data_IF_523951141949
#
_entry.id   IF_523951141949
#
_cell.length_a   1.000
_cell.length_b   1.000
_cell.length_c   1.000
_cell.angle_alpha   90.00
_cell.angle_beta   90.00
_cell.angle_gamma   90.00
#
_symmetry.space_group_name_H-M   'P 1'
#
loop_
_entity.id
_entity.type
_entity.pdbx_description
1 polymer ?
#
# COMPACT_ATOMS: atom_id res chain seq x y z
N UNK A 1 -1.67 33.79 -12.55
CA UNK A 1 -1.82 33.60 -10.94
C UNK A 1 -1.64 32.34 -11.15
N UNK A 2 -2.54 31.45 -12.41
CA UNK A 2 -2.68 29.67 -11.44
C UNK A 2 -1.06 29.16 -12.09
N UNK A 3 -0.98 29.34 -13.10
CA UNK A 3 -0.16 28.17 -13.42
C UNK A 3 1.55 28.65 -13.09
N UNK A 4 1.68 29.51 -12.23
CA UNK A 4 2.59 29.69 -11.63
C UNK A 4 2.52 28.48 -10.35
N UNK A 5 1.48 28.87 -9.88
CA UNK A 5 1.67 27.96 -8.55
C UNK A 5 1.36 26.25 -9.02
N UNK A 6 0.83 25.82 -10.34
CA UNK A 6 1.07 24.66 -10.89
C UNK A 6 2.50 24.49 -11.38
N UNK A 7 3.22 25.19 -11.72
CA UNK A 7 4.74 24.84 -11.88
C UNK A 7 5.71 24.76 -10.26
N UNK A 8 4.88 25.61 -9.43
CA UNK A 8 6.06 25.57 -8.26
C UNK A 8 5.59 23.95 -7.67
N UNK A 9 4.13 23.48 -7.82
CA UNK A 9 3.62 22.02 -7.29
C UNK A 9 4.36 20.97 -7.67
N UNK A 10 4.37 21.29 -9.17
CA UNK A 10 4.98 20.37 -10.30
C UNK A 10 6.22 20.21 -9.74
N UNK A 11 7.01 20.99 -9.56
CA UNK A 11 8.30 20.68 -8.76
C UNK A 11 8.83 20.35 -7.72
N UNK A 12 8.15 19.68 -6.98
CA UNK A 12 7.64 19.35 -5.75
C UNK A 12 7.99 17.40 -5.74
N UNK A 13 6.98 17.19 -7.21
CA UNK A 13 6.89 15.90 -7.56
C UNK A 13 8.41 15.43 -7.99
N UNK A 14 8.81 14.83 -6.86
CA UNK A 14 10.11 13.47 -7.11
C UNK A 14 9.48 12.83 -8.86
N UNK A 15 10.30 12.36 -9.80
CA UNK A 15 9.32 11.31 -10.48
C UNK A 15 9.12 9.90 -9.96
N UNK A 16 8.59 9.51 -10.38
CA UNK A 16 8.66 8.01 -9.70
C UNK A 16 10.27 7.21 -9.90
N UNK A 17 10.93 7.14 -8.98
CA UNK A 17 11.78 5.88 -9.19
C UNK A 17 11.77 4.91 -9.79
N UNK A 18 11.73 4.73 -10.94
CA UNK A 18 11.69 3.43 -11.79
C UNK A 18 12.37 2.74 -11.85
N UNK A 19 12.33 1.83 -10.39
CA UNK A 19 13.51 0.63 -10.26
C UNK A 19 13.30 0.08 -10.95
N UNK A 20 14.53 -0.15 -12.31
CA UNK A 20 14.67 -0.88 -13.26
C UNK A 20 14.88 -2.55 -12.92
N UNK A 21 13.73 -3.16 -13.47
CA UNK A 21 13.71 -4.94 -13.04
C UNK A 21 14.76 -5.36 -12.72
N UNK A 22 15.82 -5.04 -13.17
CA UNK A 22 17.32 -5.73 -12.65
C UNK A 22 17.90 -5.48 -11.14
N UNK A 23 17.78 -3.96 -10.60
CA UNK A 23 17.64 -3.46 -9.34
C UNK A 23 16.73 -4.33 -8.60
N UNK A 24 15.78 -4.60 -8.55
CA UNK A 24 14.56 -5.48 -7.85
C UNK A 24 15.00 -6.68 -7.39
N UNK A 25 15.76 -7.21 -9.24
CA UNK A 25 16.22 -8.93 -8.24
C UNK A 25 17.65 -8.74 -8.09
N UNK A 26 18.03 -7.73 -7.66
CA UNK A 26 19.44 -7.71 -7.24
C UNK A 26 19.09 -7.87 -5.46
N UNK A 27 18.10 -6.66 -5.19
CA UNK A 27 17.76 -6.69 -4.09
C UNK A 27 16.84 -7.56 -3.35
N UNK A 28 16.17 -8.16 -4.05
CA UNK A 28 15.51 -10.04 -3.87
C UNK A 28 16.53 -11.10 -3.47
N UNK A 29 17.32 -11.44 -4.13
CA UNK A 29 18.60 -12.30 -4.66
C UNK A 29 19.62 -11.91 -3.30
N UNK A 30 20.08 -11.06 -2.79
CA UNK A 30 20.30 -10.03 -1.18
C UNK A 30 19.40 -10.88 -0.44
N UNK A 31 18.05 -10.47 -0.23
CA UNK A 31 17.74 -10.83 0.85
C UNK A 31 17.26 -12.46 0.75
N UNK A 32 17.04 -13.19 0.23
CA UNK A 32 16.94 -14.50 -0.18
C UNK A 32 18.12 -15.10 0.51
N UNK A 33 19.64 -14.79 0.38
CA UNK A 33 20.64 -15.43 0.69
C UNK A 33 20.64 -14.95 2.14
N UNK A 34 20.07 -13.69 2.86
CA UNK A 34 20.61 -13.53 4.42
C UNK A 34 18.93 -14.45 4.67
N UNK A 35 18.13 -14.74 4.04
CA UNK A 35 17.11 -15.85 4.62
C UNK A 35 17.80 -16.98 4.67
N UNK A 36 18.34 -17.20 3.92
CA UNK A 36 19.14 -19.02 3.81
C UNK A 36 20.04 -19.09 5.09
N UNK A 37 20.65 -18.18 4.94
CA UNK A 37 21.93 -18.22 6.39
C UNK A 37 20.92 -17.46 7.55
N UNK A 38 20.00 -17.48 7.79
CA UNK A 38 19.45 -17.36 8.93
C UNK A 38 18.99 -18.31 9.29
N UNK A 39 18.12 -19.19 8.32
CA UNK A 39 17.38 -20.63 8.74
C UNK A 39 18.60 -21.69 8.96
N UNK A 40 19.48 -21.22 7.91
CA UNK A 40 20.49 -22.69 8.26
C UNK A 40 21.00 -22.50 9.84
N UNK A 41 20.41 -21.78 10.89
CA UNK A 41 21.26 -21.23 12.29
C UNK A 41 22.49 -20.98 11.90
N UNK A 42 23.04 -19.42 12.63
CA UNK A 42 23.99 -19.11 12.68
C UNK A 42 25.03 -19.99 13.46
N UNK A 43 25.61 -21.35 12.74
CA UNK A 43 26.87 -21.78 13.39
C UNK A 43 26.66 -21.41 14.79
N UNK A 44 26.03 -22.37 15.47
CA UNK A 44 26.61 -22.38 16.75
C UNK A 44 27.62 -22.76 17.20
N UNK A 45 28.37 -21.66 17.94
CA UNK A 45 29.57 -21.80 18.25
C UNK A 45 29.42 -23.26 19.51
N UNK A 46 30.12 -24.35 19.06
CA UNK A 46 30.43 -25.36 19.94
C UNK A 46 30.96 -24.38 21.09
N UNK A 47 30.47 -25.51 22.06
CA UNK A 47 31.03 -24.96 23.15
C UNK A 47 32.41 -25.11 23.45
N UNK A 48 32.94 -24.16 24.46
CA UNK A 48 34.49 -23.89 23.70
C UNK A 48 35.45 -24.88 25.07
N UNK A 49 35.08 -26.20 24.91
CA UNK A 49 35.62 -27.37 25.83
C UNK A 49 37.31 -27.79 24.69
N UNK A 50 36.87 -27.75 23.44
CA UNK A 50 37.97 -27.80 22.47
C UNK A 50 38.13 -26.45 22.10
N UNK A 51 38.80 -25.27 22.56
CA UNK A 51 39.23 -24.44 22.03
C UNK A 51 40.73 -24.86 21.30
N UNK A 52 40.51 -24.95 19.96
CA UNK A 52 41.96 -25.15 19.22
C UNK A 52 43.03 -23.97 19.30
N UNK A 53 42.55 -23.54 19.69
CA UNK A 53 43.98 -22.44 20.21
C UNK A 53 45.21 -22.55 20.19
N UNK A 54 45.97 -22.05 19.67
CA UNK A 54 47.55 -22.68 19.92
C UNK A 54 48.11 -22.57 21.44
N UNK A 55 48.87 -23.59 21.80
CA UNK A 55 49.29 -23.45 23.67
C UNK A 55 49.52 -22.13 24.33
N UNK A 56 49.73 -21.07 23.20
CA UNK A 56 50.98 -20.33 23.62
C UNK A 56 49.52 -18.95 23.83
N UNK A 57 48.16 -19.06 23.89
CA UNK A 57 47.46 -18.63 23.85
C UNK A 57 46.24 -19.06 24.83
N UNK A 58 46.29 -19.86 25.43
CA UNK A 58 45.78 -20.69 25.92
C UNK A 58 46.14 -19.89 27.97
N UNK A 59 44.97 -19.17 28.58
CA UNK A 59 44.94 -18.70 29.39
C UNK A 59 46.23 -19.59 30.55
N UNK A 60 47.03 -19.58 30.91
CA UNK A 60 47.69 -20.23 31.98
C UNK A 60 46.98 -20.54 33.02
N UNK A 61 46.59 -21.78 33.93
CA UNK A 61 46.13 -22.29 34.60
C UNK A 61 46.10 -21.49 36.16
N UNK A 62 47.20 -20.97 36.27
CA UNK A 62 47.54 -19.66 37.47
C UNK A 62 46.45 -18.09 37.52
N UNK A 63 46.13 -17.80 36.14
CA UNK A 63 45.57 -16.48 35.70
C UNK A 63 44.08 -17.30 35.69
N UNK A 64 43.72 -18.37 35.25
CA UNK A 64 42.46 -18.61 35.86
C UNK A 64 41.88 -18.88 36.84
N UNK A 65 42.96 -19.60 37.95
CA UNK A 65 42.33 -18.77 39.48
C UNK A 65 41.99 -17.67 39.98
N UNK A 66 42.87 -16.88 39.35
CA UNK A 66 43.10 -15.41 39.57
C UNK A 66 42.11 -15.11 38.88
N UNK A 67 41.60 -15.15 37.57
CA UNK A 67 39.75 -14.67 36.76
C UNK A 67 38.83 -14.72 37.87
N UNK A 68 38.88 -16.59 38.24
CA UNK A 68 38.11 -17.20 39.20
C UNK A 68 37.75 -16.25 40.89
N UNK A 69 39.11 -16.19 41.12
CA UNK A 69 39.02 -15.72 42.84
C UNK A 69 38.74 -13.83 42.56
N UNK A 70 38.84 -13.56 41.60
CA UNK A 70 38.38 -11.75 41.25
C UNK A 70 36.90 -11.95 41.23
N UNK A 71 36.21 -12.81 40.49
CA UNK A 71 34.60 -12.89 39.95
C UNK A 71 34.20 -13.12 41.62
N UNK A 72 34.84 -14.01 42.37
CA UNK A 72 34.17 -14.21 43.83
C UNK A 72 34.70 -13.57 44.52
N UNK A 73 35.54 -12.79 44.43
CA UNK A 73 35.61 -11.22 45.06
C UNK A 73 34.31 -10.10 44.77
N UNK A 74 33.82 -10.34 43.71
CA UNK A 74 32.94 -9.53 43.05
C UNK A 74 31.75 -9.77 43.92
N UNK A 75 31.24 -11.42 44.49
CA UNK A 75 30.37 -12.13 44.63
C UNK A 75 30.03 -11.42 46.34
N UNK A 76 31.21 -11.33 46.92
CA UNK A 76 31.03 -10.41 48.42
C UNK A 76 30.53 -9.52 47.90
N UNK A 77 28.97 -8.99 48.19
CA UNK A 77 28.43 -7.30 48.19
C UNK A 77 29.49 -6.03 48.96
N UNK A 78 30.32 -5.70 48.24
CA UNK A 78 31.23 -4.55 48.35
C UNK A 78 30.01 -3.53 48.39
N UNK A 79 29.65 -2.58 49.17
CA UNK A 79 28.82 -1.29 48.91
C UNK A 79 29.39 -0.24 47.80
N UNK A 80 30.03 -0.73 47.04
CA UNK A 80 30.70 0.35 46.03
C UNK A 80 30.73 -0.32 45.02
N UNK A 81 29.82 -0.75 44.04
CA UNK A 81 29.88 -1.77 42.53
C UNK A 81 29.10 -0.10 42.22
N UNK A 82 29.91 0.46 41.17
CA UNK A 82 29.61 1.33 40.34
C UNK A 82 28.71 0.88 39.04
N UNK A 83 27.55 -0.04 39.56
CA UNK A 83 26.87 -0.33 38.51
C UNK A 83 25.24 -1.23 39.43
N UNK A 84 24.83 -0.54 40.34
CA UNK A 84 23.80 -0.90 41.34
C UNK A 84 22.72 0.00 40.13
N UNK A 85 21.84 -1.16 39.71
CA UNK A 85 20.70 -0.76 38.87
C UNK A 85 19.77 0.50 39.53
N UNK A 86 19.80 1.26 38.91
CA UNK A 86 19.02 2.80 39.47
C UNK A 86 17.60 1.94 39.15
N UNK A 87 17.14 1.46 40.37
CA UNK A 87 15.31 1.11 40.21
C UNK A 87 14.53 2.23 39.40
N UNK A 88 15.16 3.70 39.65
CA UNK A 88 13.87 4.76 39.23
C UNK A 88 13.87 4.76 38.11
N UNK A 89 14.79 4.84 37.35
CA UNK A 89 15.50 4.84 36.06
C UNK A 89 14.77 3.23 35.44
N UNK A 90 15.21 2.03 35.76
CA UNK A 90 14.51 1.12 35.21
C UNK A 90 12.95 0.92 35.07
N UNK A 91 12.54 1.59 36.25
CA UNK A 91 10.57 1.67 36.32
C UNK A 91 10.32 2.87 35.40
N UNK A 92 10.95 3.66 35.28
CA UNK A 92 10.48 4.83 34.00
C UNK A 92 11.14 4.27 32.70
N UNK A 93 12.05 3.01 32.59
CA UNK A 93 12.23 2.66 31.04
C UNK A 93 11.26 1.05 30.90
N UNK A 94 10.76 0.66 31.70
CA UNK A 94 9.67 -0.31 31.85
C UNK A 94 8.51 0.37 31.52
N UNK A 95 7.70 1.61 32.08
CA UNK A 95 6.36 1.90 32.23
C UNK A 95 6.65 2.36 30.13
N UNK A 96 7.87 3.32 29.64
CA UNK A 96 8.10 3.83 28.98
C UNK A 96 8.00 2.84 27.60
N UNK A 97 8.39 1.29 27.70
CA UNK A 97 8.44 0.36 27.05
C UNK A 97 6.49 0.14 27.25
N UNK A 98 5.93 -0.47 27.76
CA UNK A 98 4.55 -0.60 27.96
C UNK A 98 3.58 0.68 27.04
N UNK A 99 4.23 1.96 27.58
CA UNK A 99 3.62 2.98 26.58
C UNK A 99 3.20 2.99 25.10
N UNK A 100 4.71 2.36 24.43
CA UNK A 100 5.21 2.34 23.51
C UNK A 100 4.51 0.79 22.51
N UNK A 101 3.81 -0.24 23.45
CA UNK A 101 3.73 -1.17 23.00
C UNK A 101 2.09 -0.83 23.07
N UNK A 102 1.54 -0.03 23.81
CA UNK A 102 0.03 0.14 23.60
C UNK A 102 -0.49 1.14 22.53
N UNK A 103 0.62 2.36 22.15
CA UNK A 103 0.74 2.47 21.22
C UNK A 103 0.34 1.73 19.92
N UNK A 104 1.43 0.89 19.99
CA UNK A 104 1.54 0.25 18.81
C UNK A 104 0.27 -0.51 18.67
N UNK A 105 -0.16 -1.10 19.24
CA UNK A 105 -1.38 -2.61 19.70
C UNK A 105 -2.65 -1.35 18.80
N UNK A 106 -2.97 -0.25 19.30
CA UNK A 106 -3.88 0.81 18.90
C UNK A 106 -3.77 1.21 17.43
N UNK A 107 -2.63 1.37 16.91
CA UNK A 107 -2.35 1.58 15.92
C UNK A 107 -2.55 0.22 14.50
N UNK A 108 -1.97 -0.93 15.36
CA UNK A 108 -2.60 -2.24 14.18
C UNK A 108 -4.03 -2.64 14.30
N UNK A 109 -5.25 -2.35 15.41
CA UNK A 109 -6.61 -2.37 15.88
C UNK A 109 -7.00 -1.45 14.88
N UNK A 110 -6.60 -0.08 14.97
CA UNK A 110 -6.99 1.16 13.07
C UNK A 110 -6.91 0.28 12.43
N UNK A 111 -5.41 -0.14 11.66
CA UNK A 111 -5.16 -0.64 10.88
C UNK A 111 -6.15 -1.89 9.66
N UNK A 112 -6.39 -2.63 10.99
CA UNK A 112 -7.25 -3.98 10.77
C UNK A 112 -8.67 -3.16 10.40
N UNK A 113 -9.20 -2.64 11.36
CA UNK A 113 -10.72 -2.11 11.03
C UNK A 113 -10.45 -1.64 9.72
N UNK A 114 -9.86 -0.49 9.51
CA UNK A 114 -9.82 0.14 8.26
C UNK A 114 -9.52 -0.67 6.73
N UNK A 115 -8.66 -1.91 6.93
CA UNK A 115 -8.79 -3.38 5.79
C UNK A 115 -9.56 -3.76 6.21
N UNK A 116 -10.54 -4.08 7.01
CA UNK A 116 -12.02 -4.73 7.45
C UNK A 116 -12.76 -3.57 6.62
N UNK A 117 -13.41 -2.49 6.78
CA UNK A 117 -13.66 -1.61 6.22
C UNK A 117 -13.45 -1.42 4.38
N UNK A 118 -12.60 -1.29 4.05
CA UNK A 118 -11.96 -1.37 3.03
C UNK A 118 -12.89 -2.89 2.11
N UNK A 119 -12.16 -3.99 2.64
CA UNK A 119 -12.82 -5.19 2.05
C UNK A 119 -14.26 -5.38 2.15
N UNK A 120 -15.06 -4.79 3.21
CA UNK A 120 -16.99 -5.18 3.21
C UNK A 120 -16.97 -3.70 1.55
N UNK A 121 -16.32 -2.71 1.60
CA UNK A 121 -16.73 -1.66 0.66
C UNK A 121 -16.48 -2.80 -0.57
N UNK A 122 -15.56 -3.37 -0.61
CA UNK A 122 -15.13 -4.36 -2.06
C UNK A 122 -15.94 -5.68 -1.91
N UNK A 123 -16.61 -6.28 -1.18
CA UNK A 123 -17.65 -6.78 -1.02
C UNK A 123 -19.30 -6.34 -2.13
N UNK A 124 -19.23 -5.17 -1.11
CA UNK A 124 -20.30 -4.57 -1.96
C UNK A 124 -20.58 -3.54 -3.33
N UNK A 125 -19.09 -3.69 -3.31
CA UNK A 125 -19.35 -3.32 -4.68
C UNK A 125 -19.31 -4.75 -6.01
N UNK A 126 -18.96 -5.46 -5.30
CA UNK A 126 -19.14 -6.94 -6.30
C UNK A 126 -19.98 -7.30 -6.87
N UNK A 127 -21.16 -7.07 -5.88
CA UNK A 127 -22.69 -7.35 -5.67
C UNK A 127 -22.90 -6.30 -6.73
N UNK A 128 -22.59 -5.28 -6.66
CA UNK A 128 -23.10 -4.47 -7.54
C UNK A 128 -22.94 -5.02 -8.77
N UNK A 129 -21.49 -5.05 -9.10
CA UNK A 129 -21.04 -5.18 -10.56
C UNK A 129 -21.64 -6.63 -11.12
N UNK A 130 -21.88 -7.74 -10.25
CA UNK A 130 -22.67 -8.56 -10.72
C UNK A 130 -23.77 -8.08 -10.98
N UNK A 131 -24.74 -7.44 -10.97
CA UNK A 131 -26.40 -7.15 -11.02
C UNK A 131 -25.68 -6.16 -12.64
N UNK A 132 -24.85 -5.60 -12.97
CA UNK A 132 -24.50 -5.12 -13.61
C UNK A 132 -24.12 -5.44 -14.97
N UNK A 133 -23.20 -6.70 -14.93
CA UNK A 133 -22.98 -7.45 -15.79
C UNK A 133 -23.38 -8.10 -17.01
N UNK A 134 -24.88 -8.30 -16.90
CA UNK A 134 -26.04 -8.79 -18.21
C UNK A 134 -26.46 -7.86 -18.01
N UNK A 135 -26.25 -7.11 -19.70
CA UNK A 135 -27.25 -6.14 -19.85
C UNK A 135 -28.88 -6.78 -20.15
N UNK A 136 -29.71 -6.13 -19.70
CA UNK A 136 -31.10 -6.68 -19.69
C UNK A 136 -31.25 -7.17 -21.05
N UNK A 137 -30.62 -6.66 -22.64
CA UNK A 137 -30.73 -7.61 -23.69
C UNK A 137 -30.05 -8.62 -23.80
N UNK A 138 -29.80 -9.36 -22.71
CA UNK A 138 -28.64 -10.49 -22.78
C UNK A 138 -29.29 -11.49 -21.55
N UNK A 139 -29.91 -10.98 -20.64
CA UNK A 139 -30.59 -11.66 -19.50
C UNK A 139 -31.76 -13.20 -20.00
N UNK A 140 -32.07 -13.19 -21.32
CA UNK A 140 -32.77 -13.73 -21.94
C UNK A 140 -31.77 -15.00 -22.85
N UNK A 141 -30.69 -14.70 -22.79
CA UNK A 141 -29.70 -15.06 -23.92
C UNK A 141 -29.31 -16.54 -23.05
N UNK A 142 -29.20 -17.53 -23.22
CA UNK A 142 -28.71 -19.14 -22.62
C UNK A 142 -26.66 -18.57 -23.06
N UNK A 143 -25.55 -19.34 -21.82
CA UNK A 143 -24.66 -19.44 -22.06
C UNK A 143 -24.08 -19.91 -23.35
N UNK A 144 -24.92 -20.90 -24.04
CA UNK A 144 -24.35 -21.29 -25.55
C UNK A 144 -24.33 -20.37 -26.59
N UNK A 145 -25.62 -19.56 -26.67
CA UNK A 145 -25.80 -18.05 -27.55
C UNK A 145 -24.87 -17.50 -27.39
N UNK A 146 -24.39 -16.69 -25.66
CA UNK A 146 -23.58 -15.98 -26.12
C UNK A 146 -22.25 -16.12 -26.56
N UNK A 147 -21.53 -17.49 -26.46
CA UNK A 147 -20.48 -18.27 -26.98
C UNK A 147 -20.70 -17.97 -28.69
N UNK A 148 -22.09 -17.95 -28.96
CA UNK A 148 -22.07 -18.17 -30.66
C UNK A 148 -22.15 -16.84 -31.15
N UNK A 149 -22.74 -15.72 -29.99
CA UNK A 149 -22.21 -14.08 -30.63
C UNK A 149 -20.69 -13.69 -30.19
N UNK A 150 -20.17 -14.26 -29.61
CA UNK A 150 -18.58 -14.00 -29.43
C UNK A 150 -18.04 -14.69 -31.03
N UNK A 151 -18.45 -16.05 -31.09
CA UNK A 151 -17.51 -16.29 -32.71
C UNK A 151 -18.50 -15.87 -33.77
N UNK A 152 -19.65 -15.69 -33.73
CA UNK A 152 -20.30 -15.12 -35.17
C UNK A 152 -20.80 -13.64 -34.85
N UNK A 153 -19.99 -12.82 -34.30
CA UNK A 153 -20.79 -11.46 -34.79
C UNK A 153 -21.64 -11.00 -35.26
N UNK A 154 -23.05 -10.55 -34.45
CA UNK A 154 -24.11 -9.98 -35.11
C UNK A 154 -23.66 -8.71 -36.30
N UNK A 155 -23.95 -9.18 -37.73
CA UNK A 155 -23.92 -8.45 -38.95
C UNK A 155 -25.09 -6.99 -38.93
N UNK A 156 -24.44 -6.10 -37.93
CA UNK A 156 -25.34 -4.93 -37.64
C UNK A 156 -25.28 -4.41 -39.37
N UNK A 157 -26.67 -4.10 -39.89
CA UNK A 157 -26.78 -3.05 -41.06
C UNK A 157 -25.84 -1.87 -41.30
N UNK A 158 -25.50 -1.58 -42.22
CA UNK A 158 -24.84 -0.16 -42.01
C UNK A 158 -25.78 0.96 -42.50
N UNK A 159 -26.68 1.26 -41.50
CA UNK A 159 -27.38 2.01 -41.05
C UNK A 159 -26.96 3.58 -41.06
N UNK A 160 -27.43 4.89 -41.91
CA UNK A 160 -26.86 6.15 -42.14
C UNK A 160 -26.67 5.90 -40.92
N UNK A 161 -25.69 5.92 -40.00
CA UNK A 161 -25.06 6.60 -38.31
C UNK A 161 -25.58 7.98 -38.39
N UNK A 162 -25.79 9.19 -39.34
CA UNK A 162 -25.68 10.28 -39.15
C UNK A 162 -27.15 10.41 -39.60
N UNK A 163 -27.90 10.12 -39.08
CA UNK A 163 -29.56 11.30 -39.62
C UNK A 163 -29.43 12.37 -39.00
N UNK A 164 -29.48 13.78 -39.70
CA UNK A 164 -29.39 14.93 -38.68
C UNK A 164 -30.44 15.16 -37.43
N UNK A 165 -31.48 14.18 -37.39
CA UNK A 165 -32.59 13.73 -36.20
C UNK A 165 -31.87 13.20 -34.37
N UNK A 166 -31.04 12.13 -35.28
CA UNK A 166 -30.14 11.44 -33.65
C UNK A 166 -29.20 12.59 -33.33
N UNK A 167 -28.32 13.44 -34.17
CA UNK A 167 -27.20 14.52 -33.78
C UNK A 167 -27.96 15.56 -33.16
N UNK A 168 -29.29 16.25 -33.34
CA UNK A 168 -30.06 17.39 -32.73
C UNK A 168 -30.60 16.22 -30.95
N UNK A 169 -30.69 15.20 -31.68
CA UNK A 169 -31.65 14.79 -30.25
C UNK A 169 -30.44 14.39 -29.27
N UNK A 170 -29.38 13.50 -29.45
CA UNK A 170 -28.06 13.75 -28.38
C UNK A 170 -27.67 15.19 -27.96
N UNK A 171 -27.73 16.39 -28.98
CA UNK A 171 -27.63 17.53 -28.60
C UNK A 171 -28.48 18.03 -27.13
N UNK A 172 -29.59 17.47 -27.63
CA UNK A 172 -30.84 18.10 -26.81
C UNK A 172 -30.36 17.32 -25.65
N UNK A 173 -30.32 16.39 -25.65
CA UNK A 173 -30.37 15.57 -24.35
C UNK A 173 -28.88 15.72 -23.47
N UNK A 174 -27.82 16.08 -24.12
CA UNK A 174 -26.59 16.92 -23.44
C UNK A 174 -26.45 17.92 -22.68
N UNK A 175 -27.47 18.77 -23.30
CA UNK A 175 -27.74 20.27 -23.05
C UNK A 175 -28.60 20.24 -21.73
N UNK A 176 -30.01 18.96 -21.85
CA UNK A 176 -30.73 19.40 -20.85
C UNK A 176 -30.18 18.29 -19.77
N UNK A 177 -29.00 17.41 -19.84
CA UNK A 177 -28.67 16.79 -18.70
C UNK A 177 -27.29 17.73 -17.79
N UNK A 178 -26.54 18.64 -19.08
CA UNK A 178 -26.03 19.76 -18.15
C UNK A 178 -26.30 20.31 -17.58
N UNK A 179 -27.57 20.54 -18.01
CA UNK A 179 -28.57 21.98 -17.21
C UNK A 179 -28.81 21.29 -16.17
N UNK A 180 -29.35 20.10 -15.22
CA UNK A 180 -29.77 19.23 -14.41
C UNK A 180 -28.23 19.02 -13.49
N UNK A 181 -26.98 18.77 -14.25
CA UNK A 181 -25.84 18.46 -12.85
C UNK A 181 -25.68 19.86 -12.70
N UNK A 182 -25.51 20.98 -13.64
CA UNK A 182 -25.55 22.39 -12.70
C UNK A 182 -26.61 22.73 -11.46
N UNK A 183 -27.71 22.00 -11.14
CA UNK A 183 -28.42 22.53 -10.35
C UNK A 183 -27.79 21.68 -9.27
N UNK A 184 -27.40 20.65 -9.23
CA UNK A 184 -27.30 20.49 -8.01
C UNK A 184 -25.89 20.44 -7.55
N UNK A 185 -25.09 21.61 -8.33
CA UNK A 185 -23.61 22.35 -7.84
C UNK A 185 -24.29 23.73 -7.37
N UNK A 186 -25.51 24.37 -7.62
CA UNK A 186 -25.92 25.59 -6.41
C UNK A 186 -26.15 25.03 -5.49
N UNK A 187 -27.28 23.66 -5.43
CA UNK A 187 -27.84 23.84 -4.03
C UNK A 187 -27.04 23.28 -3.08
N UNK A 188 -25.77 21.88 -3.21
CA UNK A 188 -24.81 22.07 -2.53
C UNK A 188 -24.12 23.20 -1.62
N UNK A 189 -24.13 24.34 -1.93
CA UNK A 189 -23.51 25.83 -2.00
C UNK A 189 -24.75 26.62 -0.78
N UNK A 190 -25.77 25.97 -0.38
CA UNK A 190 -26.44 26.36 0.65
C UNK A 190 -26.30 25.10 1.77
N UNK A 191 -25.40 24.22 1.87
CA UNK A 191 -25.57 23.12 3.52
C UNK A 191 -24.45 23.67 3.99
N UNK A 192 -23.39 24.39 3.91
CA UNK A 192 -22.26 24.66 4.67
C UNK A 192 -21.51 23.90 4.94
N UNK A 193 -21.12 22.69 3.81
CA UNK A 193 -19.94 21.81 3.82
C UNK A 193 -18.54 22.50 3.36
N UNK A 194 -17.81 21.89 3.84
CA UNK A 194 -15.98 22.44 3.03
C UNK A 194 -16.27 21.98 2.05
N UNK A 195 -15.59 23.24 0.89
CA UNK A 195 -15.65 22.88 -0.77
C UNK A 195 -14.12 21.82 -0.76
N UNK A 196 -14.54 20.97 -0.78
CA UNK A 196 -13.84 19.36 -1.42
C UNK A 196 -13.78 19.65 -2.89
N UNK A 197 -12.18 19.38 -3.35
CA UNK A 197 -11.89 19.64 -5.01
C UNK A 197 -12.78 18.56 -5.96
N UNK A 198 -13.04 20.09 -6.56
CA UNK A 198 -13.61 19.01 -8.12
C UNK A 198 -12.96 17.84 -8.52
N UNK A 199 -13.53 16.63 -9.04
CA UNK A 199 -12.41 15.62 -9.62
C UNK A 199 -12.58 16.67 -11.25
N UNK A 200 -11.48 16.57 -11.66
CA UNK A 200 -10.89 17.03 -12.77
C UNK A 200 -11.91 16.21 -13.91
N UNK A 201 -12.73 16.60 -14.87
CA UNK A 201 -13.27 16.65 -16.01
C UNK A 201 -12.25 16.55 -17.22
N UNK A 202 -11.52 15.52 -17.13
CA UNK A 202 -10.73 15.32 -18.10
C UNK A 202 -11.14 14.19 -19.05
N UNK A 203 -12.34 13.39 -18.57
CA UNK A 203 -13.05 12.53 -19.35
C UNK A 203 -13.73 12.76 -21.05
N UNK A 204 -14.38 13.91 -20.67
CA UNK A 204 -14.87 14.18 -22.30
C UNK A 204 -14.64 14.87 -22.99
N UNK A 205 -12.87 15.46 -23.31
CA UNK A 205 -11.95 15.61 -24.20
C UNK A 205 -11.85 14.68 -25.21
N UNK A 206 -11.46 13.36 -25.11
CA UNK A 206 -11.39 12.52 -25.83
C UNK A 206 -12.54 11.76 -26.83
N UNK A 207 -12.89 12.19 -26.02
CA UNK A 207 -14.50 11.50 -27.37
C UNK A 207 -14.75 12.41 -29.13
N UNK A 208 -14.25 13.90 -28.77
CA UNK A 208 -15.18 14.35 -30.30
C UNK A 208 -13.59 14.77 -31.56
N UNK A 209 -12.30 14.49 -30.42
CA UNK A 209 -11.30 14.46 -31.74
C UNK A 209 -11.13 14.10 -32.48
N UNK A 210 -11.61 11.94 -32.37
CA UNK A 210 -11.64 11.31 -33.42
C UNK A 210 -12.44 11.23 -34.95
N UNK A 211 -13.13 11.95 -34.78
CA UNK A 211 -14.41 12.09 -36.73
C UNK A 211 -14.24 13.27 -37.25
N UNK A 212 -12.88 13.80 -37.15
CA UNK A 212 -12.57 15.02 -37.67
C UNK A 212 -11.83 15.22 -38.73
N UNK A 213 -11.19 13.80 -38.72
CA UNK A 213 -9.72 13.46 -39.58
C UNK A 213 -10.08 12.88 -40.93
N UNK A 214 -11.14 12.70 -41.21
CA UNK A 214 -11.59 11.37 -43.11
C UNK A 214 -12.85 12.35 -43.50
N UNK A 215 -11.92 13.62 -44.01
CA UNK A 215 -12.83 14.13 -45.14
C UNK A 215 -11.96 14.54 -46.45
#
# INVERSE_FOLDING_TARGET
PLLHQWTKANALFKPPVINQCRTIELKLTKLWHKAVETSLGKRENISHIDCGCPREKKIPVLELEFIKAQRTKAEGQGSMQMGSIDYSETKKQIANAKKREQIREREQKKKMKSEEAIQREEELCQDVYHFFDKPPLTTSLTSQELRNLKETPMQVPKWPSHTQSVERCVKMVTEAAGHVYSHERREAGRDGLPAGHPPSLEINRYYFDHNNTLM
#
